data_IF_376434082354
#
_entry.id   IF_376434082354
#
_cell.length_a   1.000
_cell.length_b   1.000
_cell.length_c   1.000
_cell.angle_alpha   90.00
_cell.angle_beta   90.00
_cell.angle_gamma   90.00
#
_symmetry.space_group_name_H-M   'P 1'
#
loop_
_entity.id
_entity.type
_entity.pdbx_description
1 polymer ?
#
# COMPACT_ATOMS: atom_id res chain seq x y z
N UNK A 1 -19.28 -53.37 -17.27
CA UNK A 1 -18.55 -52.32 -15.90
C UNK A 1 -18.22 -50.94 -16.11
N UNK A 2 -19.21 -50.17 -15.00
CA UNK A 2 -19.14 -49.00 -14.84
C UNK A 2 -17.79 -47.91 -14.42
N UNK A 3 -17.25 -47.19 -15.13
CA UNK A 3 -16.02 -46.78 -14.10
C UNK A 3 -16.87 -45.02 -14.21
N UNK A 4 -16.86 -44.61 -12.61
CA UNK A 4 -17.11 -43.49 -12.44
C UNK A 4 -15.77 -42.88 -12.41
N UNK A 5 -16.16 -41.88 -13.62
CA UNK A 5 -15.52 -40.44 -13.57
C UNK A 5 -15.85 -39.03 -12.08
N UNK A 6 -15.07 -39.31 -11.15
CA UNK A 6 -15.15 -38.49 -10.25
C UNK A 6 -14.71 -36.89 -10.51
N UNK A 7 -15.45 -35.80 -11.13
CA UNK A 7 -15.36 -34.32 -11.59
C UNK A 7 -14.92 -33.89 -10.36
N UNK A 8 -13.79 -33.73 -9.82
CA UNK A 8 -12.82 -32.50 -9.29
C UNK A 8 -13.27 -31.28 -9.60
N UNK A 9 -13.81 -30.47 -8.63
CA UNK A 9 -14.49 -28.79 -8.94
C UNK A 9 -13.30 -28.39 -8.39
N UNK A 10 -13.42 -27.57 -9.43
CA UNK A 10 -12.03 -26.63 -9.55
C UNK A 10 -12.19 -25.45 -8.45
N UNK A 11 -11.68 -25.55 -7.36
CA UNK A 11 -12.13 -24.17 -6.16
C UNK A 11 -10.32 -23.69 -5.91
N UNK A 12 -10.18 -23.05 -7.63
CA UNK A 12 -8.60 -22.34 -6.95
C UNK A 12 -8.96 -21.31 -8.69
N UNK A 13 -9.33 -19.55 -7.61
CA UNK A 13 -8.50 -19.05 -8.93
C UNK A 13 -8.79 -17.57 -8.17
N UNK A 14 -8.53 -17.41 -6.81
CA UNK A 14 -9.02 -15.93 -5.91
C UNK A 14 -7.65 -15.41 -5.73
N UNK A 15 -6.55 -16.72 -6.18
CA UNK A 15 -4.82 -15.78 -5.72
C UNK A 15 -4.45 -15.25 -6.75
N UNK A 16 -4.48 -15.57 -8.27
CA UNK A 16 -3.79 -15.05 -9.30
C UNK A 16 -3.44 -13.45 -9.98
N UNK A 17 -4.21 -12.77 -9.43
CA UNK A 17 -4.38 -11.13 -9.33
C UNK A 17 -3.57 -10.21 -8.37
N UNK A 18 -3.03 -10.71 -7.62
CA UNK A 18 -2.20 -10.16 -6.12
C UNK A 18 -0.79 -10.13 -6.59
N UNK A 19 -0.29 -10.70 -8.19
CA UNK A 19 1.19 -11.31 -8.15
C UNK A 19 1.63 -9.82 -8.97
N UNK A 20 0.75 -9.02 -9.24
CA UNK A 20 1.33 -7.79 -10.33
C UNK A 20 1.60 -6.67 -9.80
N UNK A 21 1.94 -6.76 -8.68
CA UNK A 21 1.85 -5.12 -7.89
C UNK A 21 3.16 -5.04 -7.30
N UNK A 22 4.02 -4.52 -8.21
CA UNK A 22 5.57 -3.86 -7.90
C UNK A 22 6.16 -4.30 -6.88
N UNK A 23 7.80 -4.64 -7.17
CA UNK A 23 8.33 -4.93 -5.63
C UNK A 23 8.96 -3.22 -5.16
N UNK A 24 8.55 -3.59 -3.96
CA UNK A 24 8.73 -2.70 -2.85
C UNK A 24 9.17 -3.93 -1.55
N UNK A 25 10.86 -3.85 -1.65
CA UNK A 25 11.08 -4.55 -0.53
C UNK A 25 10.48 -5.93 -0.02
N UNK A 26 11.61 -6.95 -1.32
CA UNK A 26 11.23 -7.95 -0.55
C UNK A 26 12.80 -8.12 0.01
N UNK A 27 12.80 -7.86 1.60
CA UNK A 27 13.76 -8.73 2.31
C UNK A 27 13.37 -10.38 2.40
N UNK A 28 13.76 -11.35 1.62
CA UNK A 28 13.65 -12.70 2.11
C UNK A 28 14.39 -13.04 3.06
N UNK A 29 13.17 -13.10 4.20
CA UNK A 29 13.58 -13.87 5.02
C UNK A 29 12.96 -15.32 5.44
N UNK A 30 13.72 -16.27 5.11
CA UNK A 30 13.27 -17.80 5.14
C UNK A 30 12.74 -18.03 6.48
N UNK A 31 11.37 -17.38 6.68
CA UNK A 31 10.74 -17.99 7.85
C UNK A 31 9.18 -16.98 7.50
N UNK A 32 8.39 -18.02 6.38
CA UNK A 32 6.67 -17.84 6.34
C UNK A 32 6.41 -16.07 5.67
N UNK A 33 5.83 -16.68 4.24
CA UNK A 33 5.60 -15.46 3.49
C UNK A 33 4.31 -14.45 4.54
N UNK A 34 5.10 -13.40 5.34
CA UNK A 34 4.48 -12.30 5.94
C UNK A 34 3.66 -11.55 4.43
N UNK A 35 2.58 -11.67 4.61
CA UNK A 35 2.01 -10.13 3.76
C UNK A 35 2.04 -9.08 4.41
N UNK A 36 2.70 -7.83 3.64
CA UNK A 36 2.83 -6.67 3.69
C UNK A 36 1.29 -6.16 3.98
N UNK A 37 1.09 -5.22 4.73
CA UNK A 37 -0.04 -4.44 5.17
C UNK A 37 -0.45 -3.61 3.89
N UNK A 38 -1.57 -3.30 3.22
CA UNK A 38 -1.94 -2.48 1.87
C UNK A 38 -3.29 -2.01 2.89
N UNK A 39 -3.43 -0.50 1.92
CA UNK A 39 -4.57 0.07 2.38
C UNK A 39 -5.57 -0.85 1.19
N UNK A 40 -6.89 -0.24 1.54
CA UNK A 40 -8.44 -0.79 1.21
C UNK A 40 -8.17 -0.13 -0.20
N UNK A 41 -8.25 -0.90 -1.65
CA UNK A 41 -8.46 0.29 -2.68
C UNK A 41 -9.97 0.21 -2.63
N UNK A 42 -11.03 0.70 -2.20
CA UNK A 42 -11.85 1.40 -2.35
C UNK A 42 -11.42 3.04 -1.38
N UNK A 43 -11.04 2.54 -0.27
CA UNK A 43 -10.40 4.19 0.62
C UNK A 43 -9.48 4.65 -0.77
N UNK A 44 -8.57 4.42 -1.36
CA UNK A 44 -7.82 4.94 -2.15
C UNK A 44 -8.34 5.29 -3.52
N UNK A 45 -9.44 5.06 -4.03
CA UNK A 45 -10.64 5.15 -5.06
C UNK A 45 -10.30 7.01 -4.97
N UNK A 46 -11.24 6.89 -3.52
CA UNK A 46 -11.14 8.49 -3.17
C UNK A 46 -10.60 9.38 -3.40
N UNK A 47 -8.81 9.53 -3.45
CA UNK A 47 -7.47 10.10 -3.75
C UNK A 47 -7.71 10.46 -4.77
N UNK A 48 -7.98 9.42 -5.65
CA UNK A 48 -6.65 8.99 -7.26
C UNK A 48 -7.62 10.46 -7.87
N UNK A 49 -8.16 10.91 -7.73
CA UNK A 49 -8.92 12.41 -8.16
C UNK A 49 -8.77 13.10 -7.79
N UNK A 50 -8.31 13.44 -6.51
CA UNK A 50 -8.58 14.68 -5.56
C UNK A 50 -7.26 15.39 -5.89
N UNK A 51 -7.44 16.46 -5.99
CA UNK A 51 -6.62 17.60 -6.22
C UNK A 51 -5.33 17.46 -4.67
N UNK A 52 -4.15 17.40 -4.63
CA UNK A 52 -3.60 17.60 -3.33
C UNK A 52 -3.64 19.36 -3.18
N UNK A 53 -3.81 19.31 -1.34
CA UNK A 53 -4.12 20.73 -1.82
C UNK A 53 -2.12 21.37 -1.43
N UNK A 54 -1.73 21.37 -2.92
CA UNK A 54 -0.18 22.16 -2.50
C UNK A 54 -0.31 23.71 -2.53
N UNK A 55 0.17 24.40 -1.73
CA UNK A 55 0.12 25.63 -2.00
C UNK A 55 1.17 26.22 -2.63
N UNK A 56 1.39 27.89 -2.25
CA UNK A 56 2.43 28.60 -3.25
C UNK A 56 1.83 29.18 -4.51
N UNK A 57 0.87 28.91 -4.77
CA UNK A 57 0.40 28.85 -6.79
C UNK A 57 1.09 27.96 -7.62
N UNK A 58 1.34 26.65 -7.02
CA UNK A 58 1.78 25.60 -7.28
C UNK A 58 3.57 25.68 -7.36
N UNK A 59 4.14 26.49 -6.95
CA UNK A 59 5.61 25.87 -6.65
C UNK A 59 5.47 24.67 -5.57
N UNK A 60 4.48 24.05 -4.76
CA UNK A 60 4.68 23.42 -3.51
C UNK A 60 4.53 21.73 -4.81
N UNK A 61 3.63 22.06 -5.30
CA UNK A 61 4.22 20.63 -6.63
C UNK A 61 4.82 20.49 -7.53
N UNK A 62 5.77 21.73 -8.01
CA UNK A 62 6.67 21.82 -8.44
C UNK A 62 7.72 21.45 -7.80
N UNK A 63 7.89 21.86 -6.97
CA UNK A 63 8.71 21.11 -5.91
C UNK A 63 8.96 19.77 -5.35
N UNK A 64 7.69 19.07 -5.38
CA UNK A 64 7.41 17.89 -4.99
C UNK A 64 7.79 16.72 -6.42
N UNK A 65 7.86 17.62 -7.19
CA UNK A 65 7.44 16.47 -8.59
C UNK A 65 9.13 16.52 -8.97
N UNK A 66 9.61 17.38 -8.47
CA UNK A 66 11.22 17.66 -8.62
C UNK A 66 11.92 16.67 -7.53
N UNK A 67 11.48 16.77 -6.12
CA UNK A 67 12.82 16.52 -5.53
C UNK A 67 11.79 15.19 -5.14
N UNK A 68 10.32 14.81 -4.31
CA UNK A 68 10.17 13.48 -3.66
C UNK A 68 9.30 12.86 -4.65
N UNK A 69 9.08 13.06 -5.80
CA UNK A 69 8.14 12.42 -7.07
C UNK A 69 8.88 11.20 -7.11
N UNK A 70 9.20 9.81 -7.03
CA UNK A 70 9.97 9.00 -7.81
C UNK A 70 8.85 8.18 -8.94
N UNK A 71 10.40 7.88 -9.61
CA UNK A 71 10.12 7.69 -11.11
C UNK A 71 9.24 6.17 -11.23
N UNK A 72 8.22 5.42 -11.66
CA UNK A 72 7.77 4.40 -11.20
C UNK A 72 8.51 3.55 -12.54
N UNK A 73 8.31 2.26 -12.22
CA UNK A 73 8.90 1.18 -13.63
C UNK A 73 8.28 1.48 -15.28
N UNK A 74 7.14 1.96 -15.34
CA UNK A 74 6.72 2.59 -16.27
C UNK A 74 7.42 4.20 -16.69
N UNK A 75 8.33 4.66 -16.15
CA UNK A 75 9.08 5.94 -16.55
C UNK A 75 8.06 6.82 -16.35
N UNK A 76 6.85 6.48 -16.04
CA UNK A 76 5.73 7.89 -15.35
C UNK A 76 6.66 8.37 -13.70
N UNK A 77 6.51 9.32 -13.53
CA UNK A 77 6.27 10.08 -12.11
C UNK A 77 5.07 9.61 -11.32
N UNK A 78 5.51 9.56 -9.88
CA UNK A 78 4.64 9.06 -8.89
C UNK A 78 3.66 10.48 -8.55
N UNK A 79 2.44 10.36 -8.54
CA UNK A 79 1.54 10.99 -7.87
C UNK A 79 1.69 11.33 -6.46
N UNK A 80 1.21 12.53 -6.01
CA UNK A 80 1.35 12.97 -4.53
C UNK A 80 0.23 11.53 -3.81
N UNK A 81 -1.00 11.21 -4.27
CA UNK A 81 -1.55 9.98 -3.73
C UNK A 81 -0.97 8.49 -3.51
N UNK A 82 -0.06 8.10 -4.77
CA UNK A 82 0.54 7.05 -4.38
C UNK A 82 1.61 7.49 -3.64
N UNK A 83 2.56 8.58 -3.32
CA UNK A 83 3.65 8.52 -2.49
C UNK A 83 2.83 8.92 -1.09
N UNK A 84 1.84 9.09 -0.95
CA UNK A 84 1.21 9.27 1.04
C UNK A 84 0.71 7.65 0.61
N UNK A 85 0.60 6.53 0.00
CA UNK A 85 0.15 5.20 -0.14
C UNK A 85 1.45 4.84 0.32
N UNK A 86 2.58 4.91 -0.26
CA UNK A 86 3.94 4.04 -0.03
C UNK A 86 3.86 4.24 1.15
N UNK A 87 4.05 5.60 1.38
CA UNK A 87 5.00 6.16 2.58
C UNK A 87 3.70 5.61 4.10
N UNK A 88 2.36 5.39 3.88
CA UNK A 88 1.73 4.67 4.75
C UNK A 88 2.09 3.16 4.72
N UNK A 89 1.83 2.50 4.05
CA UNK A 89 1.71 0.88 3.85
C UNK A 89 3.15 0.15 3.98
N UNK A 90 4.07 1.00 4.13
CA UNK A 90 5.52 1.08 4.10
C UNK A 90 5.56 1.19 5.75
N UNK A 91 5.32 2.16 6.56
CA UNK A 91 5.16 2.50 7.87
C UNK A 91 4.34 1.29 8.32
N UNK A 92 3.10 0.99 8.50
CA UNK A 92 2.30 0.14 8.75
C UNK A 92 2.82 -1.18 8.45
N UNK A 93 3.49 -1.82 7.72
CA UNK A 93 4.46 -2.75 7.05
C UNK A 93 4.78 -3.19 7.97
N UNK A 94 5.96 -2.46 8.65
CA UNK A 94 7.07 -2.53 9.46
C UNK A 94 6.08 -2.78 11.25
N UNK A 95 5.54 -1.80 11.08
CA UNK A 95 4.77 -1.67 12.48
C UNK A 95 3.82 -3.38 12.49
N UNK A 96 3.33 -4.11 11.62
CA UNK A 96 2.58 -5.17 11.36
C UNK A 96 3.87 -6.29 12.09
N UNK A 97 4.85 -6.52 10.90
CA UNK A 97 5.90 -7.30 11.09
C UNK A 97 6.30 -7.19 12.64
N UNK A 98 6.25 -5.83 13.81
CA UNK A 98 7.21 -5.77 14.92
C UNK A 98 6.13 -6.31 15.75
N UNK A 99 4.94 -6.23 15.74
CA UNK A 99 3.81 -6.45 16.61
C UNK A 99 3.81 -8.09 16.45
N UNK A 100 3.58 -8.74 15.63
CA UNK A 100 3.39 -9.93 15.29
C UNK A 100 4.93 -11.04 15.75
N UNK A 101 6.29 -10.06 15.64
CA UNK A 101 7.51 -10.70 16.27
C UNK A 101 7.42 -11.12 17.58
N UNK A 102 6.60 -9.91 18.43
CA UNK A 102 6.70 -9.85 19.49
C UNK A 102 5.22 -10.80 20.24
N UNK A 103 4.60 -11.28 19.22
CA UNK A 103 3.37 -12.32 19.39
C UNK A 103 1.74 -11.22 20.51
N UNK A 104 2.17 -9.68 20.21
CA UNK A 104 1.13 -9.09 20.47
C UNK A 104 0.02 -9.07 20.34
N UNK A 105 -0.34 -9.40 19.16
CA UNK A 105 -1.99 -9.57 18.34
C UNK A 105 -1.52 -8.44 17.30
N UNK A 106 -1.92 -8.88 16.02
CA UNK A 106 -2.37 -7.70 15.41
C UNK A 106 -3.40 -7.41 14.88
N UNK A 107 -4.32 -6.65 15.02
CA UNK A 107 -5.84 -6.64 14.94
C UNK A 107 -5.93 -5.99 13.23
N UNK A 108 -6.09 -6.10 12.11
CA UNK A 108 -6.54 -5.83 10.66
C UNK A 108 -7.56 -4.51 10.70
N UNK A 109 -8.44 -4.59 11.23
CA UNK A 109 -9.40 -3.72 10.82
C UNK A 109 -8.98 -2.59 11.82
N UNK A 110 -8.15 -2.50 13.04
CA UNK A 110 -8.07 -1.04 13.97
C UNK A 110 -6.34 -0.61 13.01
N UNK A 111 -5.89 -1.50 12.27
CA UNK A 111 -4.91 -0.90 11.80
C UNK A 111 -5.18 -0.32 10.55
N UNK A 112 -6.14 -0.63 9.72
CA UNK A 112 -7.17 -0.06 8.62
C UNK A 112 -7.16 1.30 9.00
N UNK A 113 -7.86 1.46 9.91
CA UNK A 113 -8.90 2.46 10.15
C UNK A 113 -8.13 3.45 10.41
N UNK A 114 -6.92 3.11 11.68
CA UNK A 114 -5.94 4.00 11.85
C UNK A 114 -4.81 4.41 10.63
N UNK A 115 -4.30 3.65 9.74
CA UNK A 115 -3.73 4.16 8.66
C UNK A 115 -4.37 4.63 7.72
N UNK A 116 -5.57 4.71 7.51
CA UNK A 116 -6.14 5.58 6.71
C UNK A 116 -6.83 6.72 7.38
N UNK A 117 -7.10 6.89 8.17
CA UNK A 117 -6.83 8.50 9.12
C UNK A 117 -5.40 9.04 9.09
N UNK A 118 -4.08 8.51 9.38
CA UNK A 118 -2.62 8.73 8.87
C UNK A 118 -2.27 9.30 7.25
N UNK A 119 -3.20 8.43 6.45
CA UNK A 119 -3.45 8.98 4.98
C UNK A 119 -3.94 10.36 4.34
N UNK A 120 -5.34 10.25 4.91
CA UNK A 120 -5.67 11.53 5.26
C UNK A 120 -5.40 12.71 5.70
N UNK A 121 -4.53 12.61 6.93
CA UNK A 121 -3.90 13.92 7.46
C UNK A 121 -2.55 13.99 6.80
N UNK A 122 -2.05 13.25 5.80
CA UNK A 122 -0.96 13.37 5.02
C UNK A 122 -1.27 13.56 3.96
N UNK A 123 -2.24 13.63 2.93
CA UNK A 123 -2.65 14.05 2.01
C UNK A 123 -3.07 15.25 1.96
N UNK A 124 -3.42 15.79 3.34
CA UNK A 124 -4.09 16.92 3.51
C UNK A 124 -3.12 18.09 3.91
N UNK A 125 -1.43 17.35 4.04
CA UNK A 125 -0.40 18.50 4.53
C UNK A 125 -0.98 18.63 5.70
N UNK A 126 -1.48 17.49 6.74
CA UNK A 126 -2.05 18.44 8.26
C UNK A 126 -0.56 17.43 8.79
N UNK A 127 0.15 16.72 8.32
CA UNK A 127 1.30 15.76 8.88
C UNK A 127 2.05 15.37 8.03
N UNK A 128 3.28 15.92 8.36
CA UNK A 128 4.50 15.01 6.70
C UNK A 128 5.39 14.54 7.90
N UNK A 129 6.18 12.90 7.81
CA UNK A 129 6.98 12.64 7.97
C UNK A 129 8.34 13.40 7.73
N UNK A 130 9.07 13.19 8.81
CA UNK A 130 10.65 14.05 8.55
C UNK A 130 11.48 12.61 7.15
N UNK A 131 11.93 13.49 6.68
CA UNK A 131 12.59 12.51 5.54
C UNK A 131 11.74 11.68 3.98
N UNK A 132 10.80 12.79 3.98
CA UNK A 132 9.81 12.36 2.86
C UNK A 132 10.09 12.70 1.52
#
# INVERSE_FOLDING_TARGET
MFGRCICFSSHSNKYKLILNRSRVFSTITASGLKLPFALDESFLEQYKNRTPPFGYNGLGELVYMRTYSRVLPNGVKEKWWQTVQRVVEGTYSLQKEHIQSFRLGWDDEHGQRSAQEMYDLMFNMKFLPPGM
#
